data_IF_792698947420
#
_entry.id   IF_792698947420
#
_cell.length_a   1.000
_cell.length_b   1.000
_cell.length_c   1.000
_cell.angle_alpha   90.00
_cell.angle_beta   90.00
_cell.angle_gamma   90.00
#
_symmetry.space_group_name_H-M   'P 1'
#
loop_
_entity.id
_entity.type
_entity.pdbx_description
1 polymer ?
#
# COMPACT_ATOMS: atom_id res chain seq x y z
N UNK A 1 16.85 -9.05 11.03
CA UNK A 1 16.19 -8.13 10.44
C UNK A 1 17.40 -7.21 9.68
N UNK A 2 17.27 -7.58 8.16
CA UNK A 2 17.90 -7.12 7.11
C UNK A 2 18.51 -5.89 7.40
N UNK A 3 17.38 -4.94 7.18
CA UNK A 3 17.92 -3.42 7.70
C UNK A 3 17.18 -2.86 8.96
N UNK A 4 17.59 -3.48 10.28
CA UNK A 4 16.82 -2.90 11.65
C UNK A 4 15.42 -2.76 11.37
N UNK A 5 14.74 -2.38 10.93
CA UNK A 5 13.45 -2.07 9.88
C UNK A 5 12.12 -2.84 10.35
N UNK A 6 11.03 -2.71 10.63
CA UNK A 6 9.77 -3.74 10.18
C UNK A 6 9.33 -2.90 9.46
N UNK A 7 8.33 -3.71 9.14
CA UNK A 7 8.15 -5.10 8.89
C UNK A 7 9.20 -6.05 7.71
N UNK A 8 9.53 -7.10 8.59
CA UNK A 8 10.13 -8.29 7.86
C UNK A 8 8.83 -9.60 7.88
N UNK A 9 9.18 -10.16 6.53
CA UNK A 9 8.24 -11.33 6.05
C UNK A 9 9.71 -12.27 6.04
N UNK A 10 9.11 -13.52 6.81
CA UNK A 10 9.99 -14.77 6.51
C UNK A 10 9.27 -15.85 5.94
N UNK A 11 10.65 -16.31 4.90
CA UNK A 11 10.12 -17.51 3.75
C UNK A 11 11.04 -18.48 3.76
N UNK A 12 10.89 -19.72 4.57
CA UNK A 12 11.59 -20.79 4.40
C UNK A 12 13.32 -20.59 4.44
N UNK A 13 13.29 -20.09 5.69
CA UNK A 13 14.40 -19.36 6.93
C UNK A 13 15.21 -17.99 5.61
N UNK A 14 14.40 -17.71 5.01
CA UNK A 14 15.03 -16.14 4.05
C UNK A 14 13.85 -15.58 4.68
N UNK A 15 15.08 -14.10 4.96
CA UNK A 15 14.22 -12.61 5.84
C UNK A 15 14.03 -11.60 4.46
N UNK A 16 12.84 -11.24 4.12
CA UNK A 16 12.55 -10.53 3.42
C UNK A 16 11.96 -8.75 3.76
N UNK A 17 12.88 -8.12 3.99
CA UNK A 17 12.34 -6.61 4.64
C UNK A 17 11.41 -5.50 3.46
N UNK A 18 11.30 -4.60 3.55
CA UNK A 18 9.98 -3.93 2.79
C UNK A 18 9.17 -3.83 2.99
N UNK A 19 8.60 -3.51 3.29
CA UNK A 19 6.69 -3.75 3.15
C UNK A 19 5.87 -3.80 1.68
N UNK A 20 6.43 -2.86 0.80
CA UNK A 20 6.24 -2.65 -0.80
C UNK A 20 7.09 -4.52 -1.32
N UNK A 21 7.92 -5.03 -0.96
CA UNK A 21 8.89 -5.91 -1.33
C UNK A 21 7.76 -7.22 -1.23
N UNK A 22 7.96 -6.97 0.01
CA UNK A 22 6.44 -8.09 0.96
C UNK A 22 5.79 -8.37 0.08
N UNK A 23 4.54 -7.15 0.08
CA UNK A 23 3.31 -6.75 -0.51
C UNK A 23 3.35 -7.68 -2.30
N UNK A 24 4.05 -6.96 -2.68
CA UNK A 24 4.56 -7.92 -4.08
C UNK A 24 5.55 -9.02 -4.55
N UNK A 25 5.81 -9.37 -3.67
CA UNK A 25 6.44 -10.76 -4.05
C UNK A 25 4.70 -11.63 -3.71
N UNK A 26 4.19 -11.53 -2.47
CA UNK A 26 2.93 -12.35 -1.97
C UNK A 26 1.91 -11.88 -2.96
N UNK A 27 1.21 -11.12 -3.61
CA UNK A 27 0.95 -10.37 -4.80
C UNK A 27 1.26 -11.16 -5.67
N UNK A 28 2.70 -11.75 -6.11
CA UNK A 28 2.79 -12.87 -7.25
C UNK A 28 3.05 -14.23 -6.82
N UNK A 29 3.32 -14.64 -5.92
CA UNK A 29 2.93 -15.90 -5.45
C UNK A 29 1.53 -16.24 -5.61
N UNK A 30 0.34 -15.16 -4.74
CA UNK A 30 -1.03 -15.67 -4.84
C UNK A 30 -1.83 -15.24 -6.56
N UNK A 31 -1.19 -14.82 -7.49
CA UNK A 31 -2.00 -14.04 -8.77
C UNK A 31 -2.81 -13.08 -8.73
N UNK A 32 -2.27 -12.14 -7.32
CA UNK A 32 -3.10 -10.81 -7.32
C UNK A 32 -2.44 -9.93 -8.06
N UNK A 33 -0.44 -10.50 -8.94
CA UNK A 33 -0.04 -8.98 -9.29
C UNK A 33 -0.33 -8.64 -11.03
N UNK A 34 -1.03 -9.57 -11.01
CA UNK A 34 -1.58 -9.28 -12.53
C UNK A 34 -1.54 -10.42 -13.48
N UNK A 35 -2.18 -10.47 -14.67
CA UNK A 35 -2.41 -11.82 -15.49
C UNK A 35 -1.14 -11.49 -16.63
N UNK A 36 -0.51 -10.12 -16.98
CA UNK A 36 0.42 -9.84 -18.08
C UNK A 36 1.84 -8.74 -17.38
N UNK A 37 2.93 -9.30 -17.96
CA UNK A 37 3.65 -8.03 -17.21
C UNK A 37 3.42 -6.83 -16.82
N UNK A 38 2.61 -6.52 -18.41
CA UNK A 38 2.05 -4.54 -18.12
C UNK A 38 1.21 -4.24 -16.97
N UNK A 39 -0.06 -5.58 -16.86
CA UNK A 39 -0.93 -5.51 -15.85
C UNK A 39 0.20 -5.45 -14.16
N UNK A 40 0.78 -6.19 -14.19
CA UNK A 40 1.94 -6.25 -13.31
C UNK A 40 2.81 -4.61 -13.19
N UNK A 41 2.95 -4.47 -14.20
CA UNK A 41 3.56 -3.19 -14.23
C UNK A 41 3.15 -2.04 -13.94
N UNK A 42 1.49 -1.82 -14.50
CA UNK A 42 0.68 -1.26 -14.16
C UNK A 42 -0.06 -0.77 -12.20
N UNK A 43 -0.34 -2.31 -11.85
CA UNK A 43 -0.30 -2.80 -10.64
C UNK A 43 0.46 -2.17 -9.53
N UNK A 44 2.00 -2.26 -9.97
CA UNK A 44 2.99 -1.65 -9.28
C UNK A 44 3.26 -0.07 -9.35
N UNK A 45 2.57 0.50 -10.22
CA UNK A 45 2.74 1.60 -10.49
C UNK A 45 1.29 2.90 -9.67
N UNK A 46 0.49 1.66 -9.07
CA UNK A 46 -0.73 2.02 -8.09
C UNK A 46 0.14 2.10 -6.90
N UNK A 47 -0.10 0.73 -6.81
CA UNK A 47 1.23 0.96 -5.47
C UNK A 47 1.90 1.98 -5.22
N UNK A 48 3.53 1.64 -5.93
CA UNK A 48 4.32 3.29 -5.74
C UNK A 48 3.40 4.60 -5.60
N UNK A 49 2.17 4.81 -6.36
CA UNK A 49 1.24 6.07 -6.54
C UNK A 49 1.02 6.42 -4.91
N UNK A 50 0.31 4.97 -3.94
CA UNK A 50 -0.18 5.21 -2.85
C UNK A 50 1.07 5.69 -1.88
N UNK A 51 2.15 4.85 -1.68
CA UNK A 51 3.43 5.05 -1.15
C UNK A 51 3.44 6.11 -1.19
N UNK A 52 3.53 7.42 -1.88
CA UNK A 52 4.02 8.61 -2.30
C UNK A 52 2.91 9.38 -1.65
N UNK A 53 1.33 8.68 -1.79
CA UNK A 53 0.45 9.95 -0.85
C UNK A 53 0.88 9.23 0.71
N UNK A 54 0.41 8.39 1.11
CA UNK A 54 1.25 7.97 2.61
C UNK A 54 2.51 8.76 3.03
N UNK A 55 3.16 9.05 2.45
CA UNK A 55 4.39 9.79 2.79
C UNK A 55 3.98 11.16 2.81
N UNK A 56 3.03 11.85 2.50
CA UNK A 56 2.56 12.91 2.07
C UNK A 56 1.82 13.14 3.19
N UNK A 57 1.16 11.83 3.24
CA UNK A 57 -0.24 12.25 4.85
C UNK A 57 0.69 12.00 5.87
N UNK A 58 2.19 11.65 6.27
CA UNK A 58 2.72 10.82 7.00
C UNK A 58 2.80 11.82 8.04
N UNK A 59 2.84 12.73 8.34
CA UNK A 59 2.82 13.61 9.51
C UNK A 59 1.37 13.68 9.78
N UNK A 60 0.12 13.53 9.56
CA UNK A 60 -0.73 13.14 10.10
C UNK A 60 -1.12 12.04 10.41
N UNK A 61 -0.66 11.12 9.93
CA UNK A 61 -0.90 9.57 10.68
C UNK A 61 0.51 9.42 11.80
N UNK A 62 1.03 9.98 11.95
CA UNK A 62 1.79 10.44 13.10
C UNK A 62 1.22 10.81 14.44
N UNK A 63 0.56 11.86 13.80
CA UNK A 63 -0.60 12.83 15.09
C UNK A 63 -1.53 11.82 15.12
N UNK A 64 -2.41 10.72 14.40
CA UNK A 64 -3.75 10.05 14.80
C UNK A 64 -2.90 8.93 15.39
N UNK A 65 -2.16 8.32 15.18
CA UNK A 65 -1.29 7.50 15.80
C UNK A 65 -0.65 7.78 17.43
N UNK A 66 -1.11 8.76 17.71
CA UNK A 66 -0.07 9.52 19.41
C UNK A 66 1.12 9.16 19.41
N UNK A 67 2.42 9.27 18.21
CA UNK A 67 3.26 9.23 17.89
C UNK A 67 3.83 10.62 17.82
N UNK A 68 3.12 11.70 16.90
CA UNK A 68 3.31 13.15 17.40
C UNK A 68 2.88 13.86 17.56
N UNK A 69 3.25 14.89 18.30
CA UNK A 69 2.01 15.86 19.03
C UNK A 69 2.09 17.02 17.85
N UNK A 70 0.64 17.20 17.52
CA UNK A 70 0.18 18.22 17.03
C UNK A 70 -1.25 19.04 16.59
N UNK A 71 -1.86 19.50 15.90
CA UNK A 71 -3.24 19.75 15.59
C UNK A 71 -3.60 18.83 13.92
N UNK A 72 -4.32 18.77 14.42
CA UNK A 72 -4.73 17.22 13.66
C UNK A 72 -5.89 18.09 12.66
N UNK A 73 -6.35 18.60 13.35
CA UNK A 73 -7.59 19.40 12.38
C UNK A 73 -6.84 20.12 11.19
N UNK A 74 -5.71 20.97 11.46
CA UNK A 74 -4.85 22.01 10.91
C UNK A 74 -4.14 20.63 9.69
N UNK A 75 -3.74 19.65 9.63
CA UNK A 75 -2.55 18.58 9.06
C UNK A 75 -3.57 18.42 8.30
N UNK A 76 -4.99 18.04 8.53
CA UNK A 76 -6.23 17.29 8.17
C UNK A 76 -6.49 18.05 7.15
N UNK A 77 -6.90 19.70 7.47
CA UNK A 77 -7.31 20.40 6.38
C UNK A 77 -6.18 20.80 5.42
N UNK A 78 -5.15 21.33 5.96
CA UNK A 78 -3.91 21.84 5.09
C UNK A 78 -2.95 20.12 3.98
N UNK A 79 -3.12 19.43 4.54
CA UNK A 79 -2.33 17.95 3.97
C UNK A 79 -2.81 17.05 3.64
N UNK A 80 -4.06 16.49 4.71
CA UNK A 80 -4.87 15.17 3.91
C UNK A 80 -5.75 15.76 3.09
N UNK A 81 -6.62 16.23 3.22
CA UNK A 81 -8.06 16.37 2.46
C UNK A 81 -6.96 16.77 0.75
N UNK A 82 -6.18 17.92 0.31
CA UNK A 82 -5.18 18.01 -0.79
C UNK A 82 -4.83 16.60 -1.83
N UNK A 83 -3.65 16.50 -0.87
CA UNK A 83 -3.48 15.28 -1.19
C UNK A 83 -4.14 13.34 -1.44
N UNK A 84 -5.51 13.80 -0.39
CA UNK A 84 -6.53 12.49 -0.69
C UNK A 84 -7.41 13.03 -2.11
N UNK A 85 -8.00 13.82 -2.04
CA UNK A 85 -8.22 14.88 -3.24
C UNK A 85 -7.31 14.39 -4.82
N UNK A 86 -6.04 14.47 -4.66
CA UNK A 86 -5.11 14.32 -5.69
C UNK A 86 -5.40 12.87 -5.87
N UNK A 87 -4.95 11.72 -4.75
CA UNK A 87 -4.90 10.72 -4.75
C UNK A 87 -6.13 9.74 -5.56
N UNK A 88 -7.22 10.20 -4.71
CA UNK A 88 -8.28 9.59 -5.43
C UNK A 88 -9.19 10.00 -6.52
N UNK A 89 -8.71 11.24 -7.03
CA UNK A 89 -8.52 11.83 -8.51
C UNK A 89 -7.87 11.38 -9.34
N UNK A 90 -6.22 10.25 -9.13
CA UNK A 90 -5.65 9.43 -10.01
C UNK A 90 -6.55 7.80 -9.93
N UNK A 91 -6.89 7.38 -8.98
CA UNK A 91 -7.69 6.43 -8.85
C UNK A 91 -8.78 6.18 -9.55
N UNK A 92 -9.95 6.88 -9.38
CA UNK A 92 -10.95 7.27 -10.40
C UNK A 92 -10.49 7.39 -11.90
N UNK A 93 -9.70 7.86 -12.52
CA UNK A 93 -9.17 7.80 -13.88
C UNK A 93 -9.02 6.10 -14.08
N UNK A 94 -8.00 5.69 -13.31
CA UNK A 94 -7.56 3.97 -13.18
C UNK A 94 -9.23 3.44 -13.27
N UNK A 95 -10.24 3.62 -12.18
CA UNK A 95 -11.23 3.06 -12.33
C UNK A 95 -12.19 3.13 -13.32
N UNK A 96 -12.19 4.59 -13.91
CA UNK A 96 -13.12 4.45 -15.36
C UNK A 96 -12.37 3.90 -16.48
N UNK A 97 -11.36 3.84 -16.63
CA UNK A 97 -10.80 2.83 -17.20
C UNK A 97 -10.87 1.41 -16.93
N UNK A 98 -10.92 0.44 -16.03
CA UNK A 98 -11.06 -0.35 -15.83
C UNK A 98 -12.53 -1.19 -15.73
N UNK A 99 -13.02 -1.47 -16.88
CA UNK A 99 -14.42 -1.68 -16.50
C UNK A 99 -14.86 -2.86 -15.88
N UNK A 100 -14.38 -3.19 -14.89
CA UNK A 100 -14.57 -4.43 -13.80
C UNK A 100 -15.30 -4.30 -13.43
N UNK A 101 -15.02 -2.62 -12.26
CA UNK A 101 -15.42 -2.64 -10.85
C UNK A 101 -14.90 -3.41 -9.48
N UNK A 102 -14.06 -4.60 -9.97
CA UNK A 102 -12.84 -5.06 -8.99
C UNK A 102 -12.03 -5.82 -9.28
N UNK A 103 -10.86 -5.90 -8.68
CA UNK A 103 -9.42 -6.27 -8.96
C UNK A 103 -9.71 -7.62 -8.42
N UNK A 104 -10.98 -8.48 -9.19
CA UNK A 104 -11.35 -9.99 -8.96
C UNK A 104 -11.53 -10.81 -7.71
N UNK A 105 -11.75 -12.00 -7.81
CA UNK A 105 -12.68 -12.77 -6.63
C UNK A 105 -11.70 -13.77 -6.18
N UNK A 106 -12.00 -14.60 -4.88
CA UNK A 106 -12.18 -15.11 -4.01
C UNK A 106 -10.87 -15.84 -3.62
N UNK A 107 -10.59 -16.19 -2.44
CA UNK A 107 -9.83 -17.90 -1.71
C UNK A 107 -9.99 -17.16 -0.42
N UNK A 108 -10.31 -17.10 0.41
CA UNK A 108 -11.01 -19.01 1.66
C UNK A 108 -9.34 -19.38 1.80
N UNK A 109 -8.73 -19.03 2.88
CA UNK A 109 -7.71 -19.64 3.59
C UNK A 109 -6.15 -19.90 3.26
N UNK A 110 -5.94 -19.00 3.80
CA UNK A 110 -4.02 -20.08 4.05
C UNK A 110 -3.85 -18.72 5.30
N UNK A 111 -3.37 -19.36 6.91
CA UNK A 111 -3.00 -18.71 7.88
C UNK A 111 -1.70 -18.01 7.96
N UNK A 112 -1.40 -16.85 7.84
CA UNK A 112 0.26 -16.31 7.96
C UNK A 112 0.08 -15.36 9.01
N UNK A 113 1.33 -15.39 9.94
CA UNK A 113 1.51 -14.40 10.64
C UNK A 113 2.74 -13.31 11.08
N UNK A 114 1.49 -12.46 10.75
CA UNK A 114 2.62 -11.05 10.66
C UNK A 114 2.73 -10.76 12.05
N UNK A 115 4.43 -9.94 12.38
CA UNK A 115 4.68 -10.15 13.12
C UNK A 115 4.62 -8.57 13.21
N UNK A 116 3.64 -7.40 14.14
CA UNK A 116 3.74 -6.02 14.42
C UNK A 116 5.55 -5.76 15.39
#
# INVERSE_FOLDING_TARGET
MPFGQMPVLEVDDKQLAQSFAIVRFLARKFGFAGKSPFEEALVDSIADQWKDFIHEVQPCLLIVLGIAEGDLEKVAKEQFLPASRKFFGFMAKFLKESKSGTSQPNLRNNSFTISS
#
